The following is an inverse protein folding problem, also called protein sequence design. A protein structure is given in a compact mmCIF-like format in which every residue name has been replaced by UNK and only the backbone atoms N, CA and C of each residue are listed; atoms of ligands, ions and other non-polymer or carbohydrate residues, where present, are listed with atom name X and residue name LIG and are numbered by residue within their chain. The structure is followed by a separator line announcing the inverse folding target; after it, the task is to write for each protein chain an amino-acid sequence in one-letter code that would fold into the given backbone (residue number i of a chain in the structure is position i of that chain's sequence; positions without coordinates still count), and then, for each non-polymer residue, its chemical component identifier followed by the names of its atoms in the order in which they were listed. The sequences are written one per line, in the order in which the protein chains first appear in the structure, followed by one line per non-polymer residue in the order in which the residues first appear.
data_IF_842941974129
#
_entry.id   IF_842941974129
#
_cell.length_a   1.000
_cell.length_b   1.000
_cell.length_c   1.000
_cell.angle_alpha   90.00
_cell.angle_beta   90.00
_cell.angle_gamma   90.00
#
_symmetry.space_group_name_H-M   'P 1'
#
loop_
_entity.id
_entity.type
_entity.pdbx_description
1 polymer ?
#
# COMPACT_ATOMS: atom_id res chain seq x y z
N UNK A 1 3.34 19.21 -10.19
CA UNK A 1 4.10 17.71 -9.74
C UNK A 1 3.38 16.75 -9.94
N UNK A 2 4.20 15.77 -10.51
CA UNK A 2 3.30 14.05 -10.82
C UNK A 2 3.15 13.56 -9.37
N UNK A 3 2.57 12.66 -9.36
CA UNK A 3 2.37 11.54 -8.38
C UNK A 3 3.07 10.32 -8.80
N UNK A 4 4.17 10.01 -8.08
CA UNK A 4 5.41 9.10 -8.66
C UNK A 4 4.73 7.76 -7.31
N UNK A 5 4.27 6.69 -8.11
CA UNK A 5 3.44 5.46 -7.53
C UNK A 5 4.74 4.48 -6.20
N UNK A 6 5.84 4.71 -6.96
CA UNK A 6 6.82 3.82 -6.46
C UNK A 6 7.20 4.54 -5.12
N UNK A 7 7.47 6.32 -5.37
CA UNK A 7 7.50 6.85 -4.19
C UNK A 7 6.80 7.13 -3.37
N UNK A 8 5.45 7.00 -3.44
CA UNK A 8 4.34 7.00 -2.62
C UNK A 8 4.95 5.02 -1.59
N UNK A 9 4.05 4.27 -2.31
CA UNK A 9 4.61 2.99 -2.29
C UNK A 9 6.15 2.92 -1.12
N UNK A 10 7.39 3.61 -1.24
CA UNK A 10 8.49 3.96 -0.37
C UNK A 10 8.28 4.53 0.57
N UNK A 11 7.14 5.48 0.45
CA UNK A 11 7.28 6.10 1.70
C UNK A 11 6.36 5.36 2.77
N UNK A 12 5.43 4.93 2.43
CA UNK A 12 4.51 4.03 3.07
C UNK A 12 5.58 2.77 3.58
N UNK A 13 6.12 2.54 3.29
CA UNK A 13 7.11 0.80 3.98
C UNK A 13 8.19 1.57 4.54
N UNK A 14 8.16 2.77 4.63
CA UNK A 14 9.25 3.76 5.52
C UNK A 14 9.00 3.65 6.90
N UNK A 15 6.96 4.19 6.76
CA UNK A 15 6.08 4.18 7.75
C UNK A 15 5.94 3.19 8.41
N UNK A 16 6.02 2.30 7.72
CA UNK A 16 5.60 0.51 7.73
C UNK A 16 6.46 0.14 9.07
N UNK A 17 7.62 0.18 8.58
CA UNK A 17 8.66 -0.41 9.39
C UNK A 17 9.41 0.96 10.39
N UNK A 18 8.85 1.76 10.58
CA UNK A 18 9.38 2.73 11.62
C UNK A 18 9.13 2.08 13.20
N UNK A 19 8.20 1.03 13.24
CA UNK A 19 8.04 1.25 14.39
C UNK A 19 7.31 1.68 15.18
N UNK A 20 6.31 2.76 14.89
CA UNK A 20 5.27 3.75 15.44
C UNK A 20 4.32 3.09 15.39
N UNK A 21 3.71 2.97 16.85
CA UNK A 21 2.23 2.55 16.94
C UNK A 21 2.04 0.96 16.34
N UNK A 22 1.06 0.22 16.83
CA UNK A 22 0.63 -0.74 16.51
C UNK A 22 0.19 -1.28 14.74
N UNK A 23 0.37 -2.62 14.58
CA UNK A 23 0.10 -2.63 12.95
C UNK A 23 -1.03 -2.22 12.04
N UNK A 24 -2.31 -1.98 13.54
CA UNK A 24 -3.51 -1.51 13.05
C UNK A 24 -3.27 -0.22 12.29
N UNK A 25 -2.20 0.75 12.82
CA UNK A 25 -2.45 1.95 13.08
C UNK A 25 -1.50 1.71 12.12
N UNK A 26 -0.72 2.00 11.74
CA UNK A 26 0.33 1.57 10.42
C UNK A 26 -0.54 1.14 8.87
N UNK A 27 -1.70 0.38 9.17
CA UNK A 27 -2.69 -0.57 7.49
C UNK A 27 -3.00 1.31 7.75
N UNK A 28 -4.13 1.65 9.00
CA UNK A 28 -4.56 2.80 8.35
C UNK A 28 -3.81 3.89 7.81
N UNK A 29 -2.96 4.06 8.17
CA UNK A 29 -2.44 5.29 7.72
C UNK A 29 -1.67 4.68 6.31
N UNK A 30 -1.10 3.30 5.68
CA UNK A 30 -1.33 2.99 4.08
C UNK A 30 -2.50 3.07 3.16
N UNK A 31 -3.61 2.93 4.17
CA UNK A 31 -4.62 3.44 3.28
C UNK A 31 -4.26 4.36 2.93
N UNK A 32 -4.58 5.78 3.76
CA UNK A 32 -4.74 7.06 3.40
C UNK A 32 -3.69 7.12 2.22
N UNK A 33 -2.24 6.74 2.62
CA UNK A 33 -1.59 6.87 1.38
C UNK A 33 -2.08 6.12 0.16
N UNK A 34 -2.67 5.29 0.53
CA UNK A 34 -3.10 4.54 -1.23
C UNK A 34 -4.57 4.86 -2.12
N UNK A 35 -5.32 6.17 -0.89
CA UNK A 35 -6.22 6.77 -1.58
C UNK A 35 -5.48 7.79 -2.50
N UNK A 36 -4.33 8.22 -2.44
CA UNK A 36 -4.42 9.27 -3.37
C UNK A 36 -3.30 8.56 -4.86
N UNK A 37 -3.63 7.32 -4.76
CA UNK A 37 -2.91 6.73 -5.91
C UNK A 37 -4.41 6.44 -6.84
N UNK A 38 -4.20 6.55 -8.12
CA UNK A 38 -5.15 6.44 -8.80
C UNK A 38 -4.50 5.34 -9.95
N UNK A 39 -5.31 4.38 -10.99
CA UNK A 39 -4.67 3.00 -11.46
C UNK A 39 -4.02 3.85 -12.71
N UNK A 40 -3.97 4.68 -12.98
CA UNK A 40 -2.90 5.36 -14.63
C UNK A 40 -1.75 5.65 -13.79
N UNK A 41 -1.34 5.79 -12.35
CA UNK A 41 -0.16 5.88 -12.01
C UNK A 41 1.17 4.62 -11.85
N UNK A 42 0.25 3.38 -12.34
CA UNK A 42 0.67 1.80 -11.77
C UNK A 42 0.93 1.67 -13.71
N UNK A 43 1.20 0.83 -13.84
CA UNK A 43 1.51 -0.26 -14.99
C UNK A 43 0.17 -0.84 -15.39
N UNK A 44 0.03 -1.09 -16.36
CA UNK A 44 -1.78 -1.61 -16.74
C UNK A 44 -1.64 -3.15 -15.88
N UNK A 45 -0.43 -3.69 -15.75
CA UNK A 45 -0.64 -5.27 -15.48
C UNK A 45 -0.91 -5.29 -14.26
N UNK A 46 -0.74 -4.06 -13.24
CA UNK A 46 -1.17 -4.07 -11.60
C UNK A 46 -2.08 -3.46 -11.60
N UNK A 47 -3.06 -2.45 -12.45
CA UNK A 47 -4.21 -2.06 -11.85
C UNK A 47 -5.07 -2.99 -11.23
N UNK A 48 -5.40 -3.82 -11.56
CA UNK A 48 -6.45 -4.51 -11.14
C UNK A 48 -6.32 -4.83 -9.59
N UNK A 49 -4.49 -5.44 -9.34
CA UNK A 49 -3.96 -5.51 -7.82
C UNK A 49 -4.10 -4.37 -7.27
N UNK A 50 -3.66 -3.24 -7.64
CA UNK A 50 -3.98 -2.12 -6.74
C UNK A 50 -5.70 -1.55 -6.73
N UNK A 51 -6.61 -2.27 -7.17
CA UNK A 51 -7.67 -1.81 -6.61
C UNK A 51 -8.12 -2.80 -5.78
N UNK A 52 -7.74 -3.95 -5.55
CA UNK A 52 -7.76 -5.07 -4.57
C UNK A 52 -7.16 -4.12 -3.05
N UNK A 53 -5.97 -3.86 -3.39
CA UNK A 53 -5.34 -3.24 -2.63
C UNK A 53 -6.27 -1.90 -1.26
N UNK A 54 -6.90 -1.51 -2.63
CA UNK A 54 -7.67 -0.44 -2.10
C UNK A 54 -9.29 -0.59 -1.18
N UNK A 55 -9.70 -1.84 -2.24
CA UNK A 55 -10.47 -2.05 -1.16
C UNK A 55 -10.33 -2.85 0.15
N UNK A 56 -9.02 -3.84 -0.05
CA UNK A 56 -8.70 -4.24 1.26
C UNK A 56 -8.96 -3.29 2.49
N UNK A 57 -7.69 -1.84 1.84
CA UNK A 57 -7.49 -1.25 2.73
C UNK A 57 -8.99 -0.69 3.80
N UNK A 58 -10.02 -0.28 2.91
CA UNK A 58 -10.76 0.34 3.12
C UNK A 58 -11.54 -0.03 4.46
N UNK A 59 -11.14 -1.31 4.71
CA UNK A 59 -11.55 -2.06 6.00
C UNK A 59 -10.63 -1.82 6.63
N UNK A 60 -9.65 -1.00 7.13
CA UNK A 60 -8.15 -0.83 7.74
C UNK A 60 -8.66 -0.86 9.26
N UNK A 61 -9.18 0.29 9.63
CA UNK A 61 -9.99 0.56 11.02
C UNK A 61 -10.63 -0.44 11.67
N UNK A 62 -10.86 -1.56 10.80
CA UNK A 62 -11.69 -2.91 11.60
C UNK A 62 -10.66 -3.84 12.01
N UNK A 63 -9.62 -3.64 11.27
CA UNK A 63 -8.98 -5.02 11.06
C UNK A 63 -8.06 -5.95 12.58
N UNK A 64 -8.13 -7.27 12.46
CA UNK A 64 -7.57 -7.13 13.12
C UNK A 64 -6.03 -7.19 12.79
N UNK A 65 -5.71 -7.71 14.12
CA UNK A 65 -3.71 -7.71 13.96
C UNK A 65 -3.01 -8.61 12.97
N UNK A 66 -3.75 -9.44 12.80
CA UNK A 66 -3.55 -11.02 11.72
C UNK A 66 -3.98 -10.52 10.64
N UNK A 67 -5.12 -9.28 10.17
CA UNK A 67 -5.86 -9.10 8.61
C UNK A 67 -5.02 -7.89 8.67
N UNK A 68 -4.46 -7.01 9.49
CA UNK A 68 -3.32 -5.95 9.12
C UNK A 68 -2.25 -6.22 8.71
N UNK A 69 -1.84 -7.44 9.48
CA UNK A 69 -0.48 -7.99 9.18
C UNK A 69 -0.53 -8.59 7.60
N UNK A 70 -1.61 -9.24 7.14
CA UNK A 70 -2.11 -9.54 5.83
C UNK A 70 -1.61 -8.67 4.93
N UNK A 71 -2.32 -7.33 5.26
CA UNK A 71 -2.26 -6.66 4.25
C UNK A 71 -1.15 -5.70 3.92
N UNK A 72 -0.40 -5.62 5.48
CA UNK A 72 0.96 -5.07 5.09
C UNK A 72 1.79 -5.75 3.83
N UNK A 73 1.62 -7.26 4.45
CA UNK A 73 2.15 -8.13 3.42
C UNK A 73 2.17 -7.97 1.99
N UNK A 74 1.12 -7.77 1.64
CA UNK A 74 0.23 -7.77 0.27
C UNK A 74 0.89 -6.27 -0.24
N UNK A 75 1.15 -5.08 0.66
CA UNK A 75 1.61 -3.73 0.44
C UNK A 75 3.53 -4.50 0.06
N UNK A 76 3.86 -5.18 0.48
CA UNK A 76 5.29 -5.06 0.12
C UNK A 76 5.43 -5.52 -0.79
N UNK A 77 4.54 -6.85 -1.21
CA UNK A 77 4.69 -7.83 -2.36
C UNK A 77 4.31 -6.76 -3.76
N UNK A 78 3.72 -5.67 -3.71
CA UNK A 78 2.78 -5.03 -4.54
C UNK A 78 4.37 -3.81 -5.23
N UNK A 79 4.68 -4.18 -3.63
CA UNK A 79 5.87 -2.39 -4.17
C UNK A 79 6.84 -3.22 -5.15
N UNK A 80 7.15 -4.57 -4.65
CA UNK A 80 8.26 -5.41 -5.40
C UNK A 80 8.01 -5.78 -6.61
N UNK A 81 6.80 -5.61 -6.97
CA UNK A 81 6.35 -5.93 -8.44
C UNK A 81 6.64 -4.77 -9.33
N UNK A 82 6.12 -3.73 -8.34
CA UNK A 82 6.19 -1.99 -9.13
C UNK A 82 7.54 -1.97 -9.39
N UNK A 83 8.71 -2.14 -8.02
CA UNK A 83 9.99 -1.86 -8.81
C UNK A 83 10.50 -2.70 -10.18
N UNK A 84 9.75 -3.69 -10.03
CA UNK A 84 10.52 -4.66 -11.18
C UNK A 84 9.93 -4.40 -12.63
N UNK A 85 8.84 -3.41 -12.52
CA UNK A 85 7.84 -3.12 -13.86
C UNK A 85 8.74 -1.85 -14.53
N UNK A 86 9.47 -1.23 -13.62
CA UNK A 86 9.92 -0.10 -13.71
C UNK A 86 11.59 0.09 -13.86
N UNK A 87 11.78 -1.10 -13.46
CA UNK A 87 13.47 -1.42 -13.88
C UNK A 87 14.03 -1.76 -15.17
#
# INVERSE_FOLDING_TARGET
MELNAEHEFWTMIEELASDRGNIQKRAVYADKRLGFLEPEHVPEALRGELQRLKSDGDGARSMSEGEAHNFVMKLLSFYGKLRASTS
#
